data_IF_105976864344
#
_entry.id   IF_105976864344
#
_cell.length_a   1.000
_cell.length_b   1.000
_cell.length_c   1.000
_cell.angle_alpha   90.00
_cell.angle_beta   90.00
_cell.angle_gamma   90.00
#
_symmetry.space_group_name_H-M   'P 1'
#
loop_
_entity.id
_entity.type
_entity.pdbx_description
1 polymer ?
#
# COMPACT_ATOMS: atom_id res chain seq x y z
N UNK A 1 23.08 47.43 -19.92
CA UNK A 1 21.55 47.51 -19.42
C UNK A 1 21.50 46.25 -18.83
N UNK A 2 21.01 46.11 -17.46
CA UNK A 2 21.40 45.13 -16.48
C UNK A 2 20.09 43.81 -16.39
N UNK A 3 20.94 42.97 -16.07
CA UNK A 3 19.73 41.82 -16.53
C UNK A 3 18.59 41.68 -14.96
N UNK A 4 17.60 40.55 -15.11
CA UNK A 4 16.46 40.44 -14.36
C UNK A 4 17.39 39.67 -12.62
N UNK A 5 16.98 40.86 -11.45
CA UNK A 5 17.65 40.07 -10.25
C UNK A 5 16.67 38.79 -10.05
N UNK A 6 17.43 37.74 -9.44
CA UNK A 6 16.54 36.71 -9.12
C UNK A 6 16.46 36.95 -7.25
N UNK A 7 14.73 37.04 -7.38
CA UNK A 7 13.92 36.93 -6.23
C UNK A 7 14.77 36.24 -4.75
N UNK A 8 15.34 36.32 -3.94
CA UNK A 8 15.91 35.73 -2.93
C UNK A 8 14.95 35.51 -1.73
N UNK A 9 14.62 34.23 -1.99
CA UNK A 9 13.70 33.43 -1.09
C UNK A 9 14.14 33.75 0.54
N UNK A 10 13.49 34.59 1.34
CA UNK A 10 14.17 34.83 2.95
C UNK A 10 13.90 33.29 3.81
N UNK A 11 14.98 33.21 4.37
CA UNK A 11 15.48 32.13 5.20
C UNK A 11 13.82 32.15 6.18
N UNK A 12 12.62 31.46 6.42
CA UNK A 12 11.28 32.15 6.69
C UNK A 12 10.24 31.73 6.42
N UNK A 13 10.37 32.35 4.71
CA UNK A 13 9.14 31.93 4.14
C UNK A 13 8.73 30.95 3.57
N UNK A 14 7.41 30.19 3.71
CA UNK A 14 6.91 29.28 3.62
C UNK A 14 6.94 28.42 1.90
N UNK A 15 7.47 27.63 1.22
CA UNK A 15 7.47 27.30 0.08
C UNK A 15 6.09 27.26 -0.71
N UNK A 16 5.79 28.27 -2.17
CA UNK A 16 4.80 27.71 -2.52
C UNK A 16 4.27 26.55 -2.70
N UNK A 17 2.66 26.27 -2.36
CA UNK A 17 1.87 25.26 -2.32
C UNK A 17 2.54 24.41 -3.59
N UNK A 18 3.08 23.10 -3.35
CA UNK A 18 3.65 21.95 -4.55
C UNK A 18 2.32 21.52 -4.73
N UNK A 19 1.87 21.73 -5.85
CA UNK A 19 0.98 20.66 -6.39
C UNK A 19 0.55 18.91 -6.35
N UNK A 20 2.36 18.78 -6.99
CA UNK A 20 2.64 17.50 -6.62
C UNK A 20 3.06 16.75 -5.36
N UNK A 21 2.91 17.71 -4.26
CA UNK A 21 2.88 16.86 -3.08
C UNK A 21 1.46 16.78 -2.58
N UNK A 22 0.40 17.98 -2.76
CA UNK A 22 -0.74 17.41 -2.90
C UNK A 22 -1.39 16.28 -3.79
N UNK A 23 -0.66 16.62 -4.87
CA UNK A 23 -1.35 15.18 -5.81
C UNK A 23 -0.50 13.78 -5.14
N UNK A 24 0.42 13.92 -4.38
CA UNK A 24 1.00 12.77 -3.43
C UNK A 24 0.05 12.47 -2.59
N UNK A 25 -0.29 13.52 -1.91
CA UNK A 25 -1.03 13.13 -0.36
C UNK A 25 -2.45 12.49 -0.79
N UNK A 26 -2.76 13.30 -1.77
CA UNK A 26 -4.42 12.59 -2.44
C UNK A 26 -4.45 11.16 -3.01
N UNK A 27 -3.28 11.14 -3.81
CA UNK A 27 -3.31 9.70 -4.23
C UNK A 27 -3.04 8.77 -3.13
N UNK A 28 -2.34 8.56 -2.11
CA UNK A 28 -2.47 7.69 -1.71
C UNK A 28 -4.05 7.66 -0.47
N UNK A 29 -5.26 8.68 -0.41
CA UNK A 29 -6.34 8.66 0.15
C UNK A 29 -7.35 8.45 -0.81
N UNK A 30 -6.77 8.50 -2.72
CA UNK A 30 -8.21 7.79 -3.42
C UNK A 30 -7.63 6.47 -3.44
N UNK A 31 -6.69 5.66 -3.34
CA UNK A 31 -6.76 4.65 -3.77
C UNK A 31 -7.43 3.32 -2.85
N UNK A 32 -7.94 4.22 -2.07
CA UNK A 32 -8.85 3.15 -0.69
C UNK A 32 -10.38 3.20 -1.18
N UNK A 33 -10.56 4.19 -2.37
CA UNK A 33 -11.81 3.94 -3.37
C UNK A 33 -12.17 3.57 -4.56
N UNK A 34 -11.93 2.68 -4.08
CA UNK A 34 -11.71 1.81 -5.83
C UNK A 34 -12.77 0.58 -5.73
N UNK A 35 -14.21 -0.04 -6.59
CA UNK A 35 -15.31 -0.48 -6.33
C UNK A 35 -14.70 -2.12 -6.29
N UNK A 36 -13.14 -2.16 -6.65
CA UNK A 36 -12.67 -3.76 -6.47
C UNK A 36 -12.13 -3.85 -4.97
N UNK A 37 -12.59 -3.03 -3.96
CA UNK A 37 -11.95 -2.57 -2.84
C UNK A 37 -13.43 -3.08 -2.08
N UNK A 38 -14.67 -3.23 -2.81
CA UNK A 38 -16.11 -3.39 -1.60
C UNK A 38 -16.32 -4.60 -1.36
N UNK A 39 -15.17 -5.66 -2.01
CA UNK A 39 -14.97 -6.70 -1.38
C UNK A 39 -13.84 -7.82 -0.93
N UNK A 40 -12.96 -6.48 -0.71
CA UNK A 40 -11.73 -6.93 0.00
C UNK A 40 -11.52 -6.35 1.62
N UNK A 41 -10.91 -7.28 2.20
CA UNK A 41 -10.56 -6.28 3.79
C UNK A 41 -9.34 -6.48 3.92
N UNK A 42 -8.94 -5.27 4.46
CA UNK A 42 -7.51 -4.77 5.11
C UNK A 42 -7.04 -6.01 5.92
N UNK A 43 -6.20 -6.95 6.50
CA UNK A 43 -5.38 -7.20 7.20
C UNK A 43 -4.22 -7.26 7.52
N UNK A 44 -4.54 -6.58 8.61
CA UNK A 44 -3.07 -6.27 9.74
C UNK A 44 -2.58 -7.36 10.87
N UNK A 45 -1.33 -8.24 10.82
CA UNK A 45 -0.75 -9.01 11.15
C UNK A 45 1.07 -8.76 11.56
N UNK A 46 0.68 -9.09 13.21
CA UNK A 46 2.07 -8.76 13.82
C UNK A 46 2.44 -10.03 13.78
N UNK A 47 3.25 -10.37 13.19
CA UNK A 47 4.52 -11.81 13.62
C UNK A 47 6.05 -11.59 13.34
N UNK A 48 6.78 -12.10 13.94
CA UNK A 48 8.14 -11.94 14.26
C UNK A 48 8.75 -12.09 12.91
N UNK A 49 10.25 -11.29 13.09
CA UNK A 49 10.71 -10.61 11.92
C UNK A 49 11.52 -12.04 11.03
N UNK A 50 11.67 -13.04 11.81
CA UNK A 50 12.36 -13.88 11.53
C UNK A 50 11.63 -14.70 10.94
N UNK A 51 10.00 -14.62 10.66
CA UNK A 51 8.88 -15.45 10.33
C UNK A 51 8.70 -14.28 9.20
N UNK A 52 8.09 -12.81 9.12
CA UNK A 52 8.26 -11.83 8.18
C UNK A 52 9.54 -12.21 6.69
N UNK A 53 10.34 -12.28 7.45
CA UNK A 53 11.34 -12.80 6.69
C UNK A 53 11.62 -13.81 5.90
N UNK A 54 10.96 -15.01 6.18
CA UNK A 54 11.02 -16.46 5.90
C UNK A 54 9.42 -16.38 4.53
N UNK A 55 8.62 -15.55 5.34
CA UNK A 55 7.60 -15.37 4.30
C UNK A 55 7.75 -14.46 2.75
N UNK A 56 8.44 -13.28 3.27
CA UNK A 56 9.05 -12.50 2.12
C UNK A 56 9.92 -13.03 1.03
N UNK A 57 11.03 -14.59 1.49
CA UNK A 57 12.16 -15.35 1.03
C UNK A 57 11.06 -16.14 -0.01
N UNK A 58 9.73 -17.04 0.64
CA UNK A 58 8.98 -17.72 0.05
C UNK A 58 8.32 -16.68 -1.01
N UNK A 59 7.82 -15.63 -0.84
CA UNK A 59 6.78 -14.90 -1.88
C UNK A 59 7.78 -14.49 -3.20
N UNK A 60 9.13 -14.54 -3.13
CA UNK A 60 10.49 -14.05 -3.99
C UNK A 60 10.74 -15.02 -4.35
N UNK A 61 10.92 -16.30 -3.74
CA UNK A 61 11.19 -17.74 -5.24
C UNK A 61 9.80 -18.48 -5.64
N UNK A 62 8.63 -17.55 -5.47
CA UNK A 62 7.41 -17.96 -6.61
C UNK A 62 7.24 -17.09 -7.09
N UNK A 63 7.88 -15.83 -7.45
CA UNK A 63 7.82 -15.10 -7.84
C UNK A 63 6.41 -13.78 -7.67
N UNK A 64 5.65 -13.89 -6.57
CA UNK A 64 4.06 -13.40 -6.75
C UNK A 64 4.34 -12.61 -4.94
N UNK A 65 3.49 -11.01 -4.60
CA UNK A 65 3.91 -10.36 -4.02
C UNK A 65 3.16 -11.11 -2.61
N UNK A 66 3.51 -10.61 -1.30
CA UNK A 66 3.55 -11.31 -0.10
C UNK A 66 1.92 -11.35 0.28
N UNK A 67 1.17 -10.45 -0.44
CA UNK A 67 -0.56 -10.13 -0.08
C UNK A 67 -0.85 -11.59 -1.18
N UNK A 68 -0.16 -11.84 -1.69
CA UNK A 68 -0.90 -13.18 -2.81
C UNK A 68 -0.42 -14.47 -2.44
N UNK A 69 0.47 -14.35 -1.42
CA UNK A 69 0.68 -15.49 -0.87
C UNK A 69 0.34 -15.85 -0.02
N UNK A 70 -0.09 -14.98 0.83
CA UNK A 70 -0.97 -15.11 2.09
C UNK A 70 -2.81 -15.08 1.50
N UNK A 71 -3.01 -14.54 0.94
CA UNK A 71 -4.07 -15.04 0.01
C UNK A 71 -4.47 -16.43 -0.36
N UNK A 72 -3.81 -16.60 -1.21
CA UNK A 72 -3.66 -18.29 -1.45
C UNK A 72 -3.49 -19.48 -0.40
N UNK A 73 -3.30 -18.61 0.56
CA UNK A 73 -2.76 -19.74 2.13
C UNK A 73 -4.05 -20.01 2.70
N UNK A 74 -4.90 -18.63 2.88
CA UNK A 74 -5.91 -18.28 3.30
C UNK A 74 -7.11 -18.91 3.18
N UNK A 75 -6.92 -19.00 1.07
CA UNK A 75 -8.12 -19.57 0.49
C UNK A 75 -8.39 -20.82 0.56
N UNK A 76 -7.28 -21.87 0.54
CA UNK A 76 -6.64 -22.83 1.02
C UNK A 76 -7.38 -23.62 2.68
N UNK A 77 -7.36 -22.75 3.32
CA UNK A 77 -7.35 -23.31 4.59
C UNK A 77 -8.84 -22.49 5.08
N UNK A 78 -9.52 -21.65 4.36
CA UNK A 78 -10.68 -21.54 4.60
C UNK A 78 -11.45 -21.31 2.92
N UNK A 79 -11.62 -22.43 2.27
CA UNK A 79 -12.57 -23.01 1.43
C UNK A 79 -14.24 -22.45 1.28
N UNK A 80 -14.69 -21.34 -0.07
CA UNK A 80 -16.02 -20.82 -0.01
C UNK A 80 -17.45 -21.95 0.44
N UNK A 81 -16.68 -23.55 0.14
CA UNK A 81 -17.44 -24.59 0.35
C UNK A 81 -17.61 -25.53 1.17
N UNK A 82 -17.21 -24.58 2.54
CA UNK A 82 -16.64 -25.62 3.13
C UNK A 82 -18.04 -25.78 4.65
N UNK A 83 -19.58 -24.73 4.19
CA UNK A 83 -20.61 -24.26 4.83
C UNK A 83 -21.85 -24.75 3.98
N UNK A 84 -21.62 -26.19 3.50
CA UNK A 84 -22.44 -27.07 3.29
C UNK A 84 -22.25 -28.19 3.96
N UNK A 85 -22.04 -28.24 5.18
CA UNK A 85 -22.09 -29.25 6.46
C UNK A 85 -23.05 -29.06 7.33
N UNK A 86 -24.43 -29.26 7.32
CA UNK A 86 -25.28 -28.68 7.58
C UNK A 86 -25.19 -29.88 9.15
N UNK A 87 -25.71 -30.08 10.02
CA UNK A 87 -25.83 -30.45 11.52
C UNK A 87 -25.77 -31.92 11.16
#
# INVERSE_FOLDING_TARGET
MSGPRSKRVGIGARPPANPHAEAWIRQGDADALNKGDLYTARLTLDVTPALRARIKIAAFGQGVTVAELLRGLLEREFPENRMESTP
#
